data_IF_781782391984
#
_entry.id   IF_781782391984
#
_cell.length_a   1.000
_cell.length_b   1.000
_cell.length_c   1.000
_cell.angle_alpha   90.00
_cell.angle_beta   90.00
_cell.angle_gamma   90.00
#
_symmetry.space_group_name_H-M   'P 1'
#
loop_
_entity.id
_entity.type
_entity.pdbx_description
1 polymer ?
#
# COMPACT_ATOMS: atom_id res chain seq x y z
N UNK A 1 14.33 -0.08 -6.64
CA UNK A 1 12.93 -0.16 -6.87
C UNK A 1 12.66 -0.56 -5.38
N UNK A 2 12.60 -1.57 -4.68
CA UNK A 2 12.07 -2.31 -3.59
C UNK A 2 13.08 -1.40 -2.56
N UNK A 3 14.09 -1.08 -2.73
CA UNK A 3 14.75 -0.11 -1.59
C UNK A 3 14.70 1.44 -1.84
N UNK A 4 13.84 1.72 -3.11
CA UNK A 4 13.44 2.97 -2.98
C UNK A 4 11.99 2.99 -2.29
N UNK A 5 11.24 2.16 -1.91
CA UNK A 5 10.03 2.15 -1.31
C UNK A 5 10.45 1.98 0.03
N UNK A 6 11.15 1.14 0.56
CA UNK A 6 12.12 1.49 2.14
C UNK A 6 12.04 2.40 2.39
N UNK A 7 12.82 3.30 1.55
CA UNK A 7 13.67 4.54 1.84
C UNK A 7 12.51 5.44 1.92
N UNK A 8 11.56 5.45 1.09
CA UNK A 8 10.36 6.50 1.28
C UNK A 8 9.53 6.42 2.40
N UNK A 9 9.29 5.12 2.97
CA UNK A 9 8.35 4.71 3.99
C UNK A 9 9.26 5.45 5.04
N UNK A 10 10.60 5.03 5.27
CA UNK A 10 11.95 5.41 6.41
C UNK A 10 11.81 7.40 6.23
N UNK A 11 11.85 7.90 5.19
CA UNK A 11 11.54 9.12 5.40
C UNK A 11 11.13 10.01 5.50
N UNK A 12 9.56 9.14 5.27
CA UNK A 12 8.01 10.44 5.79
C UNK A 12 7.96 9.61 7.31
N UNK A 13 8.36 9.09 7.87
CA UNK A 13 8.46 7.99 9.30
C UNK A 13 7.61 9.26 10.29
N UNK A 14 8.30 10.56 10.29
CA UNK A 14 7.93 11.76 10.74
C UNK A 14 6.35 12.83 10.80
N UNK A 15 6.17 12.30 9.70
CA UNK A 15 4.88 13.18 8.73
C UNK A 15 4.12 11.88 9.15
N UNK A 16 4.16 10.84 8.80
CA UNK A 16 3.21 10.34 9.00
C UNK A 16 2.68 9.51 10.31
N UNK A 17 3.22 9.88 11.52
CA UNK A 17 3.22 10.03 13.12
C UNK A 17 2.65 11.70 13.05
N UNK A 18 2.92 12.55 12.69
CA UNK A 18 2.35 13.80 13.03
C UNK A 18 0.64 13.28 12.46
N UNK A 19 0.57 13.45 11.50
CA UNK A 19 -0.84 12.87 10.92
C UNK A 19 -1.57 11.79 11.77
N UNK A 20 -1.24 10.96 12.16
CA UNK A 20 -1.94 9.99 13.07
C UNK A 20 -2.27 10.59 14.56
N UNK A 21 -0.94 11.61 14.64
CA UNK A 21 -1.13 11.34 16.24
C UNK A 21 -2.40 12.58 16.64
N UNK A 22 -2.43 13.40 15.13
CA UNK A 22 -3.84 14.62 14.68
C UNK A 22 -5.12 13.95 15.37
N UNK A 23 -5.19 12.53 14.89
CA UNK A 23 -6.68 11.72 15.22
C UNK A 23 -6.68 10.59 15.64
N UNK A 24 -5.20 10.08 16.32
CA UNK A 24 -4.88 8.45 16.44
C UNK A 24 -3.97 8.60 18.12
N UNK A 25 -3.07 7.52 17.86
CA UNK A 25 -2.11 7.15 18.79
C UNK A 25 -0.75 7.92 18.31
N UNK A 26 -0.27 8.55 17.03
CA UNK A 26 0.72 8.78 16.40
C UNK A 26 1.85 7.38 16.06
N UNK A 27 1.65 6.18 16.00
CA UNK A 27 2.32 5.50 16.04
C UNK A 27 2.56 4.62 14.95
N UNK A 28 1.83 5.48 13.63
CA UNK A 28 1.75 4.87 11.90
C UNK A 28 3.12 5.01 11.66
N UNK A 29 3.84 6.57 11.73
CA UNK A 29 5.16 6.22 11.29
C UNK A 29 5.90 5.50 11.32
N UNK A 30 6.27 5.36 13.03
CA UNK A 30 7.09 4.29 14.07
C UNK A 30 6.95 3.30 13.13
N UNK A 31 5.65 2.41 13.29
CA UNK A 31 5.33 0.87 12.85
C UNK A 31 5.26 0.45 11.39
N UNK A 32 4.94 1.76 10.77
CA UNK A 32 5.56 1.28 8.97
C UNK A 32 7.03 1.25 8.94
N UNK A 33 8.00 2.65 9.61
CA UNK A 33 9.29 2.45 9.29
C UNK A 33 10.12 1.51 9.88
N UNK A 34 9.61 0.53 11.14
CA UNK A 34 10.16 -0.57 12.10
C UNK A 34 9.63 -1.62 11.21
N UNK A 35 8.48 -2.19 10.28
CA UNK A 35 8.03 -3.25 9.52
C UNK A 35 8.77 -3.44 8.50
N UNK A 36 8.99 -1.90 7.56
CA UNK A 36 10.27 -2.10 6.19
C UNK A 36 11.53 -2.21 6.47
N UNK A 37 12.16 -2.26 7.78
CA UNK A 37 13.29 -2.03 8.19
C UNK A 37 13.66 -3.12 8.30
N UNK A 38 12.84 -4.03 9.04
CA UNK A 38 12.46 -5.63 8.91
C UNK A 38 12.53 -6.49 7.82
N UNK A 39 11.85 -6.16 6.84
CA UNK A 39 12.02 -6.03 5.31
C UNK A 39 13.43 -5.91 5.20
N UNK A 40 13.71 -5.10 5.07
CA UNK A 40 15.10 -4.68 4.38
C UNK A 40 15.97 -5.30 4.67
N UNK A 41 16.62 -5.83 5.98
CA UNK A 41 17.39 -6.41 6.67
C UNK A 41 16.93 -8.16 6.07
N UNK A 42 15.70 -8.47 6.17
CA UNK A 42 15.58 -9.87 5.47
C UNK A 42 15.94 -10.11 3.86
N UNK A 43 15.45 -8.76 3.44
CA UNK A 43 15.85 -9.33 1.96
C UNK A 43 17.70 -8.84 1.73
N UNK A 44 18.24 -8.31 2.23
CA UNK A 44 19.89 -7.85 2.22
C UNK A 44 20.66 -8.93 1.86
N UNK A 45 21.06 -8.52 0.37
CA UNK A 45 22.17 -10.08 -0.11
C UNK A 45 21.99 -11.20 -0.71
N UNK A 46 20.16 -11.01 -1.11
CA UNK A 46 19.36 -11.87 -1.45
C UNK A 46 18.75 -11.53 -2.82
N UNK A 47 18.79 -12.60 -3.85
CA UNK A 47 18.13 -12.53 -5.15
C UNK A 47 16.93 -13.15 -5.07
N UNK A 48 15.95 -12.25 -5.31
CA UNK A 48 14.66 -12.05 -4.98
C UNK A 48 13.80 -12.15 -6.05
N UNK A 49 12.82 -12.90 -6.52
CA UNK A 49 11.95 -12.53 -7.31
C UNK A 49 11.04 -11.44 -6.59
N UNK A 50 9.72 -10.50 -7.74
CA UNK A 50 9.55 -9.44 -6.60
C UNK A 50 7.88 -9.98 -6.15
N UNK A 51 7.25 -11.22 -6.47
CA UNK A 51 6.48 -11.78 -5.81
C UNK A 51 7.24 -12.07 -4.04
N UNK A 52 8.58 -12.60 -4.19
CA UNK A 52 8.90 -13.22 -3.09
C UNK A 52 9.62 -11.82 -2.12
N UNK A 53 10.67 -10.68 -2.46
CA UNK A 53 9.89 -9.59 -1.80
C UNK A 53 8.85 -9.02 -1.42
N UNK A 54 7.76 -9.22 -2.05
CA UNK A 54 5.88 -8.89 -1.45
C UNK A 54 5.86 -9.79 -0.71
N UNK A 55 6.11 -11.31 -0.74
CA UNK A 55 5.86 -11.73 0.62
C UNK A 55 6.63 -11.32 1.93
N UNK A 56 7.88 -11.12 1.81
CA UNK A 56 8.79 -10.75 2.73
C UNK A 56 8.02 -9.84 3.54
N UNK A 57 7.89 -8.82 2.68
CA UNK A 57 7.21 -7.46 3.39
C UNK A 57 6.13 -7.59 3.94
N UNK A 58 5.03 -8.39 3.44
CA UNK A 58 3.80 -8.91 4.05
C UNK A 58 3.87 -9.54 5.14
N UNK A 59 4.69 -10.54 5.48
CA UNK A 59 5.16 -11.04 6.73
C UNK A 59 5.65 -10.37 7.61
N UNK A 60 6.54 -9.06 7.34
CA UNK A 60 7.80 -8.17 8.06
C UNK A 60 6.26 -7.25 8.43
N UNK A 61 5.17 -6.88 7.77
CA UNK A 61 4.54 -6.23 8.22
C UNK A 61 3.47 -6.93 9.52
N UNK A 62 2.88 -8.14 8.92
CA UNK A 62 2.10 -8.84 9.49
C UNK A 62 2.52 -8.92 11.22
N UNK A 63 3.88 -9.82 11.10
CA UNK A 63 4.38 -10.18 12.41
C UNK A 63 4.83 -8.99 13.20
N UNK A 64 5.27 -7.64 12.42
CA UNK A 64 6.55 -7.05 12.70
C UNK A 64 5.76 -5.81 13.33
N UNK A 65 4.93 -5.65 12.80
CA UNK A 65 4.03 -4.39 13.82
C UNK A 65 2.93 -4.71 14.22
N UNK A 66 2.70 -3.50 15.31
CA UNK A 66 0.87 -4.03 16.21
C UNK A 66 -0.04 -3.28 15.58
N UNK A 67 -1.17 -3.15 16.11
CA UNK A 67 -2.24 -2.38 15.80
C UNK A 67 -2.91 -3.11 14.40
N UNK A 68 -3.86 -2.45 13.82
CA UNK A 68 -4.79 -2.87 12.74
C UNK A 68 -3.97 -2.80 11.34
N UNK A 69 -2.51 -2.10 11.63
CA UNK A 69 -1.91 -1.76 10.11
C UNK A 69 -1.45 -3.16 9.87
N UNK A 70 -0.53 -3.88 10.84
CA UNK A 70 -0.19 -5.16 10.29
C UNK A 70 -0.77 -5.76 9.40
N UNK A 71 -1.88 -5.95 9.71
CA UNK A 71 -2.86 -7.15 9.05
C UNK A 71 -3.37 -6.62 7.65
N UNK A 72 -3.98 -4.90 7.80
CA UNK A 72 -4.46 -4.62 6.72
C UNK A 72 -3.13 -4.09 5.48
N UNK A 73 -1.97 -3.43 5.90
CA UNK A 73 -0.49 -3.74 4.73
C UNK A 73 -0.19 -4.68 4.47
N UNK A 74 0.03 -5.75 5.40
CA UNK A 74 0.50 -7.16 4.97
C UNK A 74 -0.29 -8.20 4.11
N UNK A 75 -1.77 -7.69 4.27
CA UNK A 75 -2.98 -8.35 2.96
C UNK A 75 -2.48 -7.78 1.67
N UNK A 76 -2.37 -6.46 1.58
CA UNK A 76 -2.15 -5.52 0.59
C UNK A 76 -0.83 -6.39 -0.12
N UNK A 77 0.29 -6.53 0.49
CA UNK A 77 1.47 -6.74 -0.28
C UNK A 77 1.23 -8.27 -0.25
N UNK A 78 0.40 -9.20 0.02
CA UNK A 78 0.00 -10.33 -0.19
C UNK A 78 -0.53 -10.71 -1.14
N UNK A 79 -1.67 -10.02 -1.30
CA UNK A 79 -2.19 -10.47 -2.17
C UNK A 79 -2.11 -9.88 -3.66
N UNK A 80 -0.48 -9.02 -3.59
CA UNK A 80 0.33 -8.40 -4.63
C UNK A 80 1.01 -9.21 -5.07
N UNK A 81 1.81 -10.21 -4.35
CA UNK A 81 2.55 -11.24 -4.54
C UNK A 81 2.04 -12.22 -5.34
N UNK A 82 0.95 -12.90 -4.64
CA UNK A 82 0.10 -14.10 -5.05
C UNK A 82 -0.10 -13.64 -6.42
N UNK A 83 -0.48 -12.65 -7.01
CA UNK A 83 -1.42 -12.28 -8.21
C UNK A 83 -0.31 -12.05 -9.24
N UNK A 84 0.99 -11.86 -9.38
CA UNK A 84 2.45 -11.79 -9.85
C UNK A 84 3.34 -12.81 -9.75
N UNK A 85 2.98 -13.94 -8.74
CA UNK A 85 3.66 -15.09 -8.66
C UNK A 85 4.05 -16.17 -10.05
N UNK A 86 5.55 -16.27 -9.88
CA UNK A 86 5.83 -16.76 -11.48
C UNK A 86 6.02 -15.53 -12.31
N UNK A 87 5.78 -14.20 -12.18
CA UNK A 87 6.07 -13.64 -13.70
C UNK A 87 7.76 -13.45 -13.30
N UNK A 88 8.86 -12.96 -14.01
CA UNK A 88 9.90 -12.56 -13.96
C UNK A 88 9.90 -11.36 -14.33
N UNK A 89 9.20 -10.53 -14.95
CA UNK A 89 9.24 -8.62 -14.86
C UNK A 89 7.47 -8.74 -14.94
N UNK A 90 7.64 -7.06 -14.32
CA UNK A 90 6.41 -6.81 -14.50
C UNK A 90 6.35 -5.17 -15.21
N UNK A 91 5.24 -5.63 -16.15
CA UNK A 91 5.29 -4.63 -17.08
C UNK A 91 3.73 -3.54 -16.56
N UNK A 92 3.41 -2.91 -17.45
CA UNK A 92 2.15 -2.50 -16.96
C UNK A 92 0.84 -3.14 -16.61
N UNK A 93 0.74 -4.19 -17.35
CA UNK A 93 -0.33 -4.97 -16.84
C UNK A 93 -0.21 -5.78 -15.58
N UNK A 94 1.05 -6.14 -15.66
CA UNK A 94 1.62 -6.97 -14.91
C UNK A 94 1.04 -6.02 -13.03
N UNK A 95 1.34 -5.27 -13.08
CA UNK A 95 1.69 -3.65 -12.22
C UNK A 95 -0.39 -3.66 -11.74
N UNK A 96 -0.90 -3.83 -12.92
CA UNK A 96 -2.04 -3.75 -12.37
C UNK A 96 -2.98 -4.44 -12.24
N UNK A 97 -2.60 -5.90 -12.24
CA UNK A 97 -3.11 -7.14 -11.86
C UNK A 97 -2.70 -7.23 -10.30
N UNK A 98 -1.18 -6.17 -10.14
CA UNK A 98 -0.43 -6.38 -8.68
C UNK A 98 -1.49 -5.71 -8.03
N UNK A 99 -1.83 -4.11 -8.47
CA UNK A 99 -2.81 -3.22 -7.34
C UNK A 99 -3.95 -4.08 -6.68
N UNK A 100 -4.49 -4.49 -8.15
CA UNK A 100 -6.38 -5.09 -7.84
C UNK A 100 -5.72 -6.06 -7.21
N UNK A 101 -5.06 -7.42 -7.33
CA UNK A 101 -4.74 -8.21 -6.40
C UNK A 101 -4.40 -7.71 -4.81
N UNK A 102 -3.27 -6.52 -4.50
CA UNK A 102 -3.74 -6.11 -3.39
C UNK A 102 -4.85 -5.75 -3.11
N UNK A 103 -5.66 -5.21 -3.50
CA UNK A 103 -6.75 -4.22 -3.16
C UNK A 103 -7.71 -5.09 -2.31
N UNK A 104 -7.80 -6.28 -3.54
CA UNK A 104 -8.65 -7.71 -3.30
C UNK A 104 -8.68 -7.99 -1.98
N UNK A 105 -7.27 -8.33 -1.53
CA UNK A 105 -6.97 -9.23 -0.26
C UNK A 105 -7.52 -8.33 0.71
N UNK A 106 -7.01 -7.11 0.42
CA UNK A 106 -7.41 -5.79 1.51
C UNK A 106 -8.84 -6.19 1.73
N UNK A 107 -9.76 -5.80 0.96
CA UNK A 107 -11.12 -6.19 1.26
C UNK A 107 -12.07 -7.35 1.79
N UNK A 108 -10.99 -8.82 1.49
CA UNK A 108 -11.51 -9.80 2.19
C UNK A 108 -11.21 -9.77 4.08
N UNK A 109 -10.02 -8.61 4.23
CA UNK A 109 -9.97 -8.40 6.27
C UNK A 109 -10.75 -7.02 6.12
N UNK A 110 -10.94 -6.25 5.20
CA UNK A 110 -11.88 -4.93 5.76
C UNK A 110 -13.36 -4.98 5.08
N UNK A 111 -14.15 -4.55 5.75
CA UNK A 111 -15.30 -4.00 4.93
C UNK A 111 -15.08 -2.81 4.97
N UNK A 112 -14.07 -1.70 4.82
CA UNK A 112 -14.07 -0.20 4.59
C UNK A 112 -14.49 -0.03 3.07
N UNK A 113 -15.04 1.10 2.75
CA UNK A 113 -15.04 1.57 1.67
C UNK A 113 -14.73 3.36 1.78
N UNK A 114 -14.79 3.85 0.19
CA UNK A 114 -15.07 5.10 -0.64
C UNK A 114 -15.70 5.89 1.09
N UNK A 115 -15.26 6.65 1.19
CA UNK A 115 -16.09 7.71 2.52
C UNK A 115 -16.24 6.95 4.08
N UNK A 116 -15.42 6.13 4.24
CA UNK A 116 -14.93 5.84 5.20
C UNK A 116 -13.90 6.59 6.54
N UNK A 117 -13.19 7.45 5.51
CA UNK A 117 -12.14 8.16 6.29
C UNK A 117 -10.86 6.85 6.65
N UNK A 118 -10.27 6.41 5.78
CA UNK A 118 -9.52 5.89 5.77
C UNK A 118 -8.81 4.93 4.55
N UNK A 119 -7.85 4.33 4.55
CA UNK A 119 -6.70 3.78 3.66
C UNK A 119 -7.64 3.73 2.04
N UNK A 120 -8.70 3.04 2.14
CA UNK A 120 -9.72 2.89 1.25
C UNK A 120 -9.77 4.02 0.38
N UNK A 121 -10.17 5.47 1.28
CA UNK A 121 -10.58 6.58 0.32
C UNK A 121 -9.15 6.99 -0.94
N UNK A 122 -8.09 6.13 -0.55
CA UNK A 122 -6.95 6.23 -1.15
C UNK A 122 -6.75 5.44 -2.45
N UNK A 123 -6.83 4.13 -1.93
CA UNK A 123 -6.56 3.17 -2.30
C UNK A 123 -7.32 2.73 -3.66
N UNK A 124 -8.90 2.34 -3.63
CA UNK A 124 -9.64 2.41 -4.49
C UNK A 124 -9.78 3.32 -5.06
N UNK A 125 -9.69 4.34 -5.36
CA UNK A 125 -9.72 5.09 -6.55
C UNK A 125 -8.17 5.25 -7.26
N UNK A 126 -6.91 5.15 -6.76
CA UNK A 126 -5.63 4.86 -7.35
C UNK A 126 -5.62 3.51 -8.15
N UNK A 127 -5.99 2.44 -7.94
CA UNK A 127 -6.41 1.03 -8.74
C UNK A 127 -7.68 1.73 -9.64
N UNK A 128 -8.52 1.93 -9.82
CA UNK A 128 -9.32 2.07 -10.21
C UNK A 128 -9.18 2.97 -11.98
N UNK A 129 -8.16 4.36 -11.13
CA UNK A 129 -7.34 4.90 -11.93
C UNK A 129 -6.30 4.35 -13.03
N UNK A 130 -5.91 3.80 -12.07
CA UNK A 130 -4.56 2.70 -13.37
C UNK A 130 -5.33 1.87 -14.40
N UNK A 131 -6.35 1.24 -13.66
CA UNK A 131 -7.20 0.42 -14.38
C UNK A 131 -7.34 0.72 -15.84
N UNK A 132 -8.54 2.30 -15.21
CA UNK A 132 -8.70 2.76 -16.38
C UNK A 132 -8.01 3.66 -18.13
N UNK A 133 -6.59 3.79 -17.03
CA UNK A 133 -5.56 3.70 -18.05
C UNK A 133 -5.26 2.95 -18.72
N UNK A 134 -5.20 1.56 -18.38
CA UNK A 134 -4.45 0.78 -19.08
C UNK A 134 -5.98 0.09 -20.27
N UNK A 135 -7.31 -0.11 -19.85
CA UNK A 135 -8.04 -0.10 -20.51
C UNK A 135 -8.03 1.04 -21.83
N UNK A 136 -8.06 2.56 -21.50
CA UNK A 136 -7.86 3.55 -22.62
C UNK A 136 -6.06 3.24 -23.32
N UNK A 137 -5.03 2.08 -23.50
CA UNK A 137 -4.31 2.03 -23.61
C UNK A 137 -3.13 2.99 -23.78
N UNK A 138 -2.93 3.75 -22.40
CA UNK A 138 -2.58 4.81 -21.75
C UNK A 138 -0.91 3.73 -21.54
N UNK A 139 0.75 4.87 -21.73
CA UNK A 139 1.89 3.88 -21.54
C UNK A 139 1.77 3.86 -19.95
N UNK A 140 2.68 3.05 -19.42
CA UNK A 140 3.08 2.83 -17.82
C UNK A 140 3.20 4.20 -17.53
N UNK A 141 3.86 4.70 -17.93
CA UNK A 141 4.15 6.65 -17.46
C UNK A 141 2.58 7.18 -16.91
N UNK A 142 2.27 7.36 -17.98
CA UNK A 142 0.82 8.17 -17.86
C UNK A 142 -0.61 7.46 -16.80
N UNK A 143 -0.07 6.03 -16.88
CA UNK A 143 -0.99 5.47 -15.68
C UNK A 143 -0.70 5.58 -14.60
N UNK A 144 0.39 5.63 -14.22
CA UNK A 144 1.18 6.01 -13.07
C UNK A 144 0.92 7.35 -12.68
N UNK A 145 1.16 8.19 -13.40
CA UNK A 145 0.84 9.39 -13.26
C UNK A 145 -1.00 9.64 -12.71
N UNK A 146 -1.51 9.18 -13.71
CA UNK A 146 -3.34 8.93 -13.27
C UNK A 146 -3.52 8.37 -12.04
N UNK A 147 -2.99 7.30 -11.57
CA UNK A 147 -3.10 6.42 -10.25
C UNK A 147 -2.91 7.35 -9.15
N UNK A 148 -1.46 8.36 -9.47
CA UNK A 148 -0.89 9.24 -8.18
C UNK A 148 -1.93 10.47 -8.22
N UNK A 149 -2.77 10.59 -9.45
CA UNK A 149 -3.74 11.75 -9.37
C UNK A 149 -4.59 11.40 -8.29
N UNK A 150 -5.30 10.36 -8.66
CA UNK A 150 -6.51 9.87 -7.87
C UNK A 150 -6.20 9.42 -6.06
N UNK A 151 -5.14 9.18 -6.32
CA UNK A 151 -4.69 8.38 -4.65
C UNK A 151 -4.56 9.73 -3.78
N UNK A 152 -3.80 11.27 -4.32
CA UNK A 152 -3.96 11.95 -3.83
C UNK A 152 -5.18 12.55 -3.53
N UNK A 153 -6.12 12.75 -4.45
CA UNK A 153 -7.16 13.45 -4.47
C UNK A 153 -8.09 12.43 -3.17
N UNK A 154 -7.77 11.08 -3.69
CA UNK A 154 -8.65 10.37 -2.38
C UNK A 154 -8.30 10.48 -1.24
N UNK A 155 -6.84 10.65 -0.94
CA UNK A 155 -6.54 10.73 0.38
C UNK A 155 -6.61 12.29 0.88
N UNK A 156 -6.97 13.48 0.24
CA UNK A 156 -7.63 14.96 0.21
C UNK A 156 -8.98 14.65 0.61
N UNK A 157 -9.80 13.96 0.10
CA UNK A 157 -11.17 13.63 0.36
C UNK A 157 -11.13 13.51 1.37
N UNK A 158 -10.48 12.73 2.79
CA UNK A 158 -10.79 12.22 3.81
C UNK A 158 -10.66 13.43 5.18
N UNK A 159 -10.50 14.66 4.99
CA UNK A 159 -10.16 16.27 5.91
C UNK A 159 -11.14 15.75 5.85
N UNK A 160 -12.25 16.17 5.55
CA UNK A 160 -13.83 16.62 6.04
C UNK A 160 -14.65 15.48 6.00
N UNK A 161 -13.67 14.39 6.23
CA UNK A 161 -15.00 13.20 6.59
C UNK A 161 -14.71 12.69 8.04
N UNK A 162 -15.73 11.87 8.59
CA UNK A 162 -15.99 11.44 10.13
C UNK A 162 -15.68 10.03 9.94
N UNK A 163 -14.25 9.60 10.70
CA UNK A 163 -14.06 8.24 10.38
C UNK A 163 -15.24 7.14 11.16
N UNK A 164 -15.67 6.35 10.27
CA UNK A 164 -16.38 5.25 10.71
C UNK A 164 -15.99 3.88 11.21
N UNK A 165 -14.90 3.66 10.34
CA UNK A 165 -14.23 2.41 11.29
C UNK A 165 -12.58 2.61 12.06
N UNK A 166 -12.33 2.25 13.06
CA UNK A 166 -11.69 2.87 13.98
C UNK A 166 -9.81 1.98 13.52
N UNK A 167 -8.96 2.57 13.45
CA UNK A 167 -7.52 2.02 13.41
C UNK A 167 -7.36 2.18 11.85
N UNK A 168 -8.16 2.30 11.02
CA UNK A 168 -7.84 2.26 9.39
C UNK A 168 -7.84 3.93 9.50
N UNK A 169 -6.12 3.82 9.39
CA UNK A 169 -5.27 5.54 8.81
C UNK A 169 -5.85 5.68 7.53
N UNK A 170 -6.09 7.42 7.40
CA UNK A 170 -6.57 7.60 5.64
C UNK A 170 -5.10 8.39 5.34
#
# INVERSE_FOLDING_TARGET
MFEDLVNTIIANREYLSEIDGAIGDGDHGINMAKGFNICADSIKGKSLTVAEALDVLSDSLMEGIGGSMGPLYGSIFMGMADSVRGRDKIDAQGFGIMLRGGLSCLQDVSTAGVGDKCLMDTLIPAVEAYELAQQQNKSFVESLSLMKGAATAGRDSTIDLVAKIAGQVA
#
